data_IF_072225632782
#
_entry.id   IF_072225632782
#
_cell.length_a   1.000
_cell.length_b   1.000
_cell.length_c   1.000
_cell.angle_alpha   90.00
_cell.angle_beta   90.00
_cell.angle_gamma   90.00
#
_symmetry.space_group_name_H-M   'P 1'
#
loop_
_entity.id
_entity.type
_entity.pdbx_description
1 polymer ?
#
# COMPACT_ATOMS: atom_id res chain seq x y z
N UNK A 1 7.39 6.32 -8.55
CA UNK A 1 6.07 5.39 -9.27
C UNK A 1 5.25 6.46 -8.66
N UNK A 2 4.27 6.92 -9.96
CA UNK A 2 3.13 7.20 -10.00
C UNK A 2 2.19 6.32 -9.50
N UNK A 3 1.06 6.88 -8.45
CA UNK A 3 0.16 5.49 -8.50
C UNK A 3 -0.38 5.35 -9.39
N UNK A 4 -0.95 6.23 -10.42
CA UNK A 4 -1.72 5.78 -11.74
C UNK A 4 -1.04 4.72 -12.08
N UNK A 5 0.28 4.47 -12.41
CA UNK A 5 1.32 3.38 -12.41
C UNK A 5 0.99 2.36 -11.99
N UNK A 6 0.78 2.60 -10.73
CA UNK A 6 0.62 1.04 -9.85
C UNK A 6 -0.61 0.70 -10.09
N UNK A 7 -1.71 1.46 -10.31
CA UNK A 7 -3.24 1.01 -10.23
C UNK A 7 -3.39 0.54 -11.60
N UNK A 8 -2.33 0.42 -12.52
CA UNK A 8 -3.13 -0.01 -13.88
C UNK A 8 -2.60 -1.96 -13.95
N UNK A 9 -1.55 -2.04 -12.80
CA UNK A 9 -1.02 -3.26 -12.77
C UNK A 9 -2.11 -4.15 -11.51
N UNK A 10 -2.88 -3.33 -11.02
CA UNK A 10 -3.83 -4.06 -9.40
C UNK A 10 -4.84 -4.40 -10.08
N UNK A 11 -6.02 -4.88 -9.58
CA UNK A 11 -7.07 -5.05 -9.26
C UNK A 11 -7.90 -4.20 -8.13
N UNK A 12 -8.75 -3.11 -8.33
CA UNK A 12 -9.29 -2.48 -7.13
C UNK A 12 -11.18 -2.59 -7.05
N UNK A 13 -11.55 -2.83 -5.99
CA UNK A 13 -12.99 -2.29 -6.03
C UNK A 13 -13.32 -1.01 -5.93
N UNK A 14 -12.91 -0.54 -5.26
CA UNK A 14 -13.09 1.02 -4.75
C UNK A 14 -12.01 2.03 -5.02
N UNK A 15 -12.17 3.37 -5.63
CA UNK A 15 -10.53 4.47 -5.58
C UNK A 15 -10.96 5.16 -4.84
N UNK A 16 -10.84 5.57 -3.93
CA UNK A 16 -10.40 7.29 -3.22
C UNK A 16 -9.07 8.16 -3.70
N UNK A 17 -9.03 8.95 -4.40
CA UNK A 17 -7.92 9.73 -4.89
C UNK A 17 -7.86 11.45 -4.01
N UNK A 18 -7.24 11.70 -3.83
CA UNK A 18 -6.75 13.16 -3.33
C UNK A 18 -6.92 14.22 -4.72
N UNK A 19 -6.91 15.18 -4.37
CA UNK A 19 -7.01 16.12 -5.82
C UNK A 19 -5.84 16.17 -6.51
N UNK A 20 -4.55 16.43 -5.38
CA UNK A 20 -3.44 16.33 -6.14
C UNK A 20 -2.60 14.68 -6.69
N UNK A 21 -1.55 14.90 -7.66
CA UNK A 21 -1.40 13.31 -8.28
C UNK A 21 -0.65 13.04 -6.70
N UNK A 22 -0.58 11.41 -7.05
CA UNK A 22 0.14 10.74 -6.04
C UNK A 22 1.34 10.13 -6.47
N UNK A 23 2.59 10.49 -5.69
CA UNK A 23 3.63 9.63 -6.22
C UNK A 23 3.83 8.46 -4.64
N UNK A 24 4.37 7.55 -5.18
CA UNK A 24 4.72 6.26 -4.64
C UNK A 24 6.06 6.12 -4.34
N UNK A 25 6.74 6.81 -3.17
CA UNK A 25 7.95 6.80 -3.12
C UNK A 25 8.79 5.20 -2.31
N UNK A 26 7.51 4.49 -1.67
CA UNK A 26 8.28 3.38 -1.04
C UNK A 26 7.28 2.69 -0.65
N UNK A 27 7.20 1.14 -0.35
CA UNK A 27 5.85 0.02 -0.20
C UNK A 27 6.30 -0.53 0.95
N UNK A 28 5.54 -0.38 1.87
CA UNK A 28 5.87 -1.48 3.23
C UNK A 28 4.14 -1.96 3.65
N UNK A 29 4.16 -3.08 4.11
CA UNK A 29 3.18 -3.76 4.76
C UNK A 29 3.22 -3.99 6.12
N UNK A 30 4.49 -2.73 7.05
CA UNK A 30 4.93 -2.93 8.43
C UNK A 30 4.49 -0.86 8.44
N UNK A 31 3.47 -0.90 9.56
CA UNK A 31 3.20 0.85 9.56
C UNK A 31 4.23 1.32 10.04
N UNK A 32 5.10 0.17 10.86
CA UNK A 32 6.58 1.19 11.61
C UNK A 32 7.36 1.81 10.32
N UNK A 33 7.41 0.98 9.25
CA UNK A 33 8.69 1.14 8.54
C UNK A 33 8.98 2.27 7.10
N UNK A 34 6.97 2.60 7.39
CA UNK A 34 6.38 3.37 6.58
C UNK A 34 6.88 4.99 6.85
N UNK A 35 7.24 5.25 5.30
CA UNK A 35 8.25 7.12 5.40
C UNK A 35 7.02 7.89 4.58
N UNK A 36 7.33 8.88 5.08
CA UNK A 36 6.93 10.14 3.93
C UNK A 36 6.96 9.72 2.52
N UNK A 37 5.04 9.84 1.81
CA UNK A 37 5.49 9.96 0.85
C UNK A 37 4.80 8.34 0.45
N UNK A 38 5.49 7.00 1.29
CA UNK A 38 5.67 6.01 0.88
C UNK A 38 3.72 5.20 1.00
N UNK A 39 3.44 4.45 0.87
CA UNK A 39 2.40 3.76 0.55
C UNK A 39 2.39 2.47 1.47
N UNK A 40 1.62 1.98 2.15
CA UNK A 40 1.18 1.11 3.25
C UNK A 40 0.26 -0.16 2.63
N UNK A 41 0.32 -0.92 2.91
CA UNK A 41 -0.99 -2.53 2.12
C UNK A 41 -0.96 -2.58 3.57
N UNK A 42 -2.42 -2.57 3.91
CA UNK A 42 -3.05 -3.39 5.28
C UNK A 42 -3.45 -4.53 5.00
N UNK A 43 -2.84 -5.80 5.37
CA UNK A 43 -3.14 -6.99 5.30
C UNK A 43 -3.50 -7.82 6.63
N UNK A 44 -4.50 -8.25 6.11
CA UNK A 44 -4.87 -8.89 7.73
C UNK A 44 -4.04 -10.20 8.29
N UNK A 45 -3.37 -10.15 9.22
CA UNK A 45 -2.85 -10.77 9.74
C UNK A 45 -3.22 -12.17 10.50
N UNK A 46 -2.42 -13.07 10.70
CA UNK A 46 -3.42 -14.40 11.71
C UNK A 46 -3.32 -13.66 13.43
N UNK A 47 -2.19 -13.08 13.74
CA UNK A 47 -1.98 -12.41 14.59
C UNK A 47 -2.53 -10.68 14.69
N UNK A 48 -2.84 -10.25 13.85
CA UNK A 48 -2.92 -8.49 13.61
C UNK A 48 -3.80 -8.34 12.40
N UNK A 49 -4.03 -6.95 12.21
CA UNK A 49 -5.09 -6.28 11.59
C UNK A 49 -4.50 -5.23 10.91
N UNK A 50 -3.99 -5.32 9.87
CA UNK A 50 -3.09 -4.32 9.49
C UNK A 50 -4.13 -2.78 9.13
N UNK A 51 -5.12 -2.97 9.21
CA UNK A 51 -6.29 -1.90 9.04
C UNK A 51 -6.03 -1.16 10.67
N UNK A 52 -5.98 -2.23 11.39
CA UNK A 52 -5.98 -1.03 12.57
C UNK A 52 -4.24 -0.17 12.92
N UNK A 53 -3.74 -0.14 11.93
CA UNK A 53 -2.79 0.64 11.70
C UNK A 53 -2.75 1.64 10.38
N UNK A 54 -3.56 1.48 9.84
CA UNK A 54 -3.87 2.79 8.80
C UNK A 54 -3.31 4.18 9.52
N UNK A 55 -3.89 3.89 10.35
CA UNK A 55 -3.56 5.89 11.04
C UNK A 55 -2.28 5.88 11.54
N UNK A 56 -1.70 5.05 11.79
CA UNK A 56 -0.46 4.86 12.36
C UNK A 56 0.59 5.01 10.91
N UNK A 57 0.36 4.36 10.42
CA UNK A 57 0.91 4.93 8.92
C UNK A 57 0.76 6.20 8.05
N UNK A 58 -0.85 6.85 8.38
CA UNK A 58 -0.76 8.19 7.79
C UNK A 58 -0.29 9.41 8.31
N UNK A 59 0.29 9.00 9.75
CA UNK A 59 0.73 9.42 10.85
C UNK A 59 2.40 10.16 10.47
N UNK A 60 2.39 9.01 9.38
CA UNK A 60 4.07 8.67 9.53
C UNK A 60 4.22 9.03 8.24
N UNK A 61 3.16 9.67 7.71
CA UNK A 61 3.28 10.42 5.94
C UNK A 61 3.45 9.44 4.57
N UNK A 62 2.44 8.61 5.48
CA UNK A 62 2.16 7.56 4.02
C UNK A 62 0.66 8.17 3.42
N UNK A 63 1.45 8.33 1.91
CA UNK A 63 0.26 8.97 0.77
C UNK A 63 -0.81 8.24 0.25
N UNK A 64 -0.53 6.68 0.18
CA UNK A 64 -1.22 5.98 -0.21
C UNK A 64 -1.52 4.64 0.55
N UNK A 65 -3.06 4.48 0.74
CA UNK A 65 -3.03 2.93 1.95
C UNK A 65 -3.83 2.50 0.74
N UNK A 66 -3.21 0.95 1.11
CA UNK A 66 -4.35 -0.38 0.23
C UNK A 66 -4.69 -1.36 1.26
N UNK A 67 -5.69 -1.61 1.60
CA UNK A 67 -6.79 -2.10 2.52
C UNK A 67 -8.16 -2.74 1.75
N UNK A 68 -8.54 -3.55 2.38
CA UNK A 68 -9.77 -4.56 2.06
C UNK A 68 -11.14 -3.83 2.49
N UNK A 69 -10.69 -3.01 3.75
CA UNK A 69 -11.82 -2.34 4.11
C UNK A 69 -11.39 -1.10 4.45
N UNK A 70 -12.12 0.18 3.87
CA UNK A 70 -11.93 1.60 3.89
C UNK A 70 -12.21 2.07 4.98
N UNK A 71 -10.97 2.68 6.07
CA UNK A 71 -11.21 3.43 7.43
C UNK A 71 -12.73 4.73 7.34
N UNK A 72 -13.40 4.76 8.31
CA UNK A 72 -14.31 5.49 8.54
C UNK A 72 -13.25 7.14 8.14
N UNK A 73 -12.40 7.83 8.97
CA UNK A 73 -11.76 8.58 8.84
C UNK A 73 -10.52 8.62 7.82
N UNK A 74 -10.94 9.64 6.84
CA UNK A 74 -9.84 9.19 5.60
C UNK A 74 -9.56 10.99 5.58
N UNK A 75 -8.06 10.58 5.16
CA UNK A 75 -7.15 12.29 5.07
C UNK A 75 -7.35 12.44 3.58
N UNK A 76 -7.52 13.93 3.42
CA UNK A 76 -7.99 14.55 2.43
C UNK A 76 -6.80 14.60 1.26
N UNK A 77 -5.58 14.50 1.70
CA UNK A 77 -4.04 14.03 0.97
C UNK A 77 -4.16 12.40 1.07
N UNK A 78 -4.41 11.36 1.21
CA UNK A 78 -4.66 10.36 1.06
C UNK A 78 -5.21 9.78 0.25
N UNK A 79 -4.51 8.46 -0.51
CA UNK A 79 -5.49 7.79 -1.41
C UNK A 79 -5.62 6.52 -0.77
N UNK A 80 -7.15 6.14 -0.95
CA UNK A 80 -7.21 4.89 -0.58
C UNK A 80 -7.84 3.62 -1.99
N UNK A 81 -6.76 2.53 -1.92
CA UNK A 81 -7.17 1.98 -2.38
C UNK A 81 -7.82 0.76 -2.05
N UNK A 82 -9.17 0.04 -2.13
CA UNK A 82 -9.85 -0.86 -1.47
C UNK A 82 -9.95 -1.96 -2.62
N UNK A 83 -9.36 -3.09 -2.19
CA UNK A 83 -9.02 -4.28 -2.82
C UNK A 83 -9.54 -5.30 -2.14
N UNK A 84 -9.95 -6.62 -2.98
CA UNK A 84 -10.60 -7.94 -2.61
C UNK A 84 -9.59 -8.61 -1.34
N UNK A 85 -8.57 -8.55 -1.89
CA UNK A 85 -7.43 -9.30 -1.36
C UNK A 85 -6.14 -8.82 -1.24
N UNK A 86 -5.52 -8.08 0.05
CA UNK A 86 -4.67 -7.12 -0.39
C UNK A 86 -3.38 -8.06 -0.34
N UNK A 87 -3.59 -9.18 0.40
CA UNK A 87 -1.82 -9.91 0.46
C UNK A 87 -1.69 -10.27 -0.86
N UNK A 88 -2.94 -10.57 -1.81
CA UNK A 88 -2.33 -11.14 -3.06
C UNK A 88 -1.67 -9.71 -4.10
N UNK A 89 -2.83 -8.52 -3.44
CA UNK A 89 -1.74 -7.11 -4.77
C UNK A 89 -0.75 -6.68 -4.04
N UNK A 90 -0.82 -7.37 -2.58
CA UNK A 90 1.08 -6.68 -1.81
C UNK A 90 1.93 -7.06 -3.19
N UNK A 91 1.80 -8.64 -3.14
CA UNK A 91 2.80 -9.39 -4.25
C UNK A 91 3.15 -8.48 -5.64
N UNK A 92 1.71 -8.67 -6.19
CA UNK A 92 1.92 -7.59 -7.43
C UNK A 92 2.43 -6.23 -7.25
N UNK A 93 1.88 -5.57 -6.18
CA UNK A 93 2.32 -4.56 -6.26
C UNK A 93 4.03 -3.99 -5.84
N UNK A 94 4.27 -4.93 -5.03
CA UNK A 94 5.39 -5.20 -4.83
C UNK A 94 6.80 -5.57 -6.42
N UNK A 95 5.95 -6.29 -6.86
CA UNK A 95 6.99 -6.61 -8.67
C UNK A 95 6.36 -5.30 -8.90
N UNK A 96 5.68 -4.85 -9.65
CA UNK A 96 5.15 -3.69 -10.38
C UNK A 96 6.36 -2.27 -10.10
N UNK A 97 6.76 -2.18 -8.59
CA UNK A 97 7.00 -1.19 -8.17
C UNK A 97 8.68 -0.65 -7.85
N UNK A 98 9.00 -2.27 -7.71
CA UNK A 98 10.72 -2.63 -7.76
C UNK A 98 11.15 -2.87 -8.96
N UNK A 99 9.98 -3.46 -9.53
CA UNK A 99 10.35 -4.04 -11.15
C UNK A 99 11.19 -5.47 -11.31
N UNK A 100 12.00 -5.32 -11.46
CA UNK A 100 12.68 -7.02 -11.86
C UNK A 100 12.49 -8.15 -10.53
N UNK A 101 11.85 -9.01 -10.71
CA UNK A 101 11.57 -9.81 -9.17
C UNK A 101 12.22 -10.38 -8.43
N UNK A 102 12.96 -11.30 -9.90
CA UNK A 102 14.55 -11.78 -9.18
C UNK A 102 15.33 -11.23 -8.41
N UNK A 103 15.51 -9.94 -8.56
CA UNK A 103 16.58 -8.92 -7.55
C UNK A 103 15.22 -8.76 -6.47
N UNK A 104 14.60 -8.67 -6.61
CA UNK A 104 13.46 -8.06 -5.38
C UNK A 104 12.75 -9.18 -4.25
N UNK A 105 12.95 -10.02 -4.89
CA UNK A 105 12.73 -11.51 -3.91
C UNK A 105 13.84 -11.51 -2.47
N UNK A 106 14.70 -10.99 -2.63
CA UNK A 106 16.44 -10.67 -1.60
C UNK A 106 15.36 -9.86 -0.64
N UNK A 107 14.78 -9.11 -0.73
CA UNK A 107 14.21 -8.20 0.05
C UNK A 107 13.06 -8.41 0.49
N UNK A 108 12.60 -9.09 -0.43
CA UNK A 108 11.12 -9.76 -0.12
C UNK A 108 11.26 -11.00 0.37
N UNK A 109 11.84 -11.48 0.38
CA UNK A 109 12.07 -12.78 0.68
C UNK A 109 12.48 -13.27 1.66
N UNK A 110 12.12 -12.54 1.65
CA UNK A 110 12.44 -13.16 2.30
C UNK A 110 11.73 -13.92 2.17
N UNK A 111 11.59 -14.49 1.73
CA UNK A 111 10.96 -15.45 1.22
C UNK A 111 11.67 -16.31 1.14
N UNK A 112 12.02 -16.10 1.44
CA UNK A 112 12.23 -17.10 0.87
C UNK A 112 12.44 -17.74 1.14
#
# INVERSE_FOLDING_TARGET
MRLNDLLREIQYTRLVLPKDEVEVKSVNIDSRLVEAGGMFIAIKGTQADGHAYIQSAEEKGATAIVCENIPEKQSPNVAYIVVADAQAVAGKIATTFYGNPSQQLKLVGVTG
#
